data_IF_011888150391
#
_entry.id   IF_011888150391
#
_cell.length_a   1.000
_cell.length_b   1.000
_cell.length_c   1.000
_cell.angle_alpha   90.00
_cell.angle_beta   90.00
_cell.angle_gamma   90.00
#
_symmetry.space_group_name_H-M   'P 1'
#
loop_
_entity.id
_entity.type
_entity.pdbx_description
1 polymer ?
#
# COMPACT_ATOMS: atom_id res chain seq x y z
N UNK A 1 6.74 -8.94 3.25
CA UNK A 1 7.16 -8.17 3.86
C UNK A 1 6.24 -7.18 4.55
N UNK A 2 5.90 -7.06 5.59
CA UNK A 2 4.16 -6.22 6.31
C UNK A 2 4.47 -5.08 5.70
N UNK A 3 3.73 -3.98 5.35
CA UNK A 3 3.52 -2.53 4.82
C UNK A 3 1.88 -2.17 5.37
N UNK A 4 1.77 -0.64 4.46
CA UNK A 4 0.47 -0.10 4.72
C UNK A 4 -0.12 0.04 2.98
N UNK A 5 -1.16 0.19 2.39
CA UNK A 5 -1.31 1.11 1.15
C UNK A 5 -3.16 1.34 1.61
N UNK A 6 -2.68 3.19 0.87
CA UNK A 6 -3.75 3.65 0.61
C UNK A 6 -4.46 3.21 -0.50
N UNK A 7 -6.00 3.84 -0.39
CA UNK A 7 -7.02 2.84 -1.81
C UNK A 7 -7.41 4.46 -1.83
N UNK A 8 -8.65 4.16 -2.86
CA UNK A 8 -9.93 5.19 -2.83
C UNK A 8 -10.62 4.13 -2.09
N UNK A 9 -11.64 5.83 -1.94
CA UNK A 9 -13.58 4.80 -1.20
C UNK A 9 -13.61 3.58 -1.77
N UNK A 10 -13.16 3.47 -3.02
CA UNK A 10 -13.51 2.27 -3.90
C UNK A 10 -12.85 0.89 -3.85
N UNK A 11 -11.89 1.25 -3.31
CA UNK A 11 -10.94 0.05 -2.90
C UNK A 11 -9.32 0.21 -4.25
N UNK A 12 -9.42 1.31 -5.21
CA UNK A 12 -8.56 1.54 -6.35
C UNK A 12 -7.38 2.04 -5.74
N UNK A 13 -6.40 1.80 -6.58
CA UNK A 13 -5.20 2.75 -6.24
C UNK A 13 -4.30 2.76 -7.19
N UNK A 14 -3.29 3.38 -7.76
CA UNK A 14 -2.45 3.76 -8.75
C UNK A 14 -1.59 2.84 -8.45
N UNK A 15 -0.70 1.75 -9.74
CA UNK A 15 0.37 0.92 -9.40
C UNK A 15 1.14 1.55 -10.26
N UNK A 16 1.28 2.57 -10.95
CA UNK A 16 2.21 3.32 -11.81
C UNK A 16 1.74 3.25 -13.47
N UNK A 17 1.72 2.34 -13.32
CA UNK A 17 1.00 2.15 -14.92
C UNK A 17 -0.43 2.05 -15.19
N UNK A 18 -1.32 2.38 -14.06
CA UNK A 18 -2.54 2.61 -14.39
C UNK A 18 -3.42 2.62 -12.57
N UNK A 19 -4.94 2.56 -12.73
CA UNK A 19 -5.64 2.37 -11.56
C UNK A 19 -5.80 0.93 -11.57
N UNK A 20 -5.92 0.24 -10.70
CA UNK A 20 -6.41 -1.17 -10.23
C UNK A 20 -7.18 -1.18 -8.81
N UNK A 21 -8.21 -2.18 -9.40
CA UNK A 21 -9.38 -2.25 -8.08
C UNK A 21 -8.63 -3.60 -7.29
N UNK A 22 -8.51 -3.47 -5.95
CA UNK A 22 -8.48 -4.28 -5.08
C UNK A 22 -9.21 -5.07 -4.21
N UNK A 23 -9.17 -5.79 -3.37
CA UNK A 23 -10.28 -6.40 -2.39
C UNK A 23 -9.63 -6.88 -1.03
N UNK A 24 -10.26 -6.65 -0.07
CA UNK A 24 -9.44 -7.51 1.02
C UNK A 24 -9.76 -8.97 0.93
N UNK A 25 -8.57 -9.41 1.83
CA UNK A 25 -8.13 -10.89 1.80
C UNK A 25 -7.54 -11.12 0.62
N UNK A 26 -7.54 -10.81 -1.06
CA UNK A 26 -7.33 -11.37 -2.14
C UNK A 26 -5.67 -10.99 -2.39
N UNK A 27 -4.86 -11.61 -3.21
CA UNK A 27 -3.52 -11.93 -3.47
C UNK A 27 -3.30 -11.08 -5.21
N UNK A 28 -2.44 -10.56 -5.70
CA UNK A 28 -2.29 -9.85 -6.73
C UNK A 28 -1.11 -10.07 -6.79
N UNK A 29 -0.72 -10.56 -8.32
CA UNK A 29 0.97 -10.68 -8.90
C UNK A 29 0.84 -10.32 -10.21
N UNK A 30 1.86 -9.63 -10.42
CA UNK A 30 2.55 -8.67 -11.81
C UNK A 30 3.74 -9.57 -12.12
N UNK A 31 3.84 -9.86 -13.11
CA UNK A 31 5.14 -10.77 -14.10
C UNK A 31 6.16 -9.89 -14.19
N UNK A 32 6.19 -8.80 -14.47
CA UNK A 32 6.79 -7.85 -14.53
C UNK A 32 7.50 -7.50 -13.28
N UNK A 33 8.97 -7.11 -13.79
CA UNK A 33 10.11 -6.66 -12.36
C UNK A 33 9.42 -5.41 -11.78
N UNK A 34 9.38 -5.58 -10.44
CA UNK A 34 9.26 -4.08 -9.70
C UNK A 34 9.93 -3.02 -9.96
N UNK A 35 9.19 -1.85 -10.10
CA UNK A 35 10.49 -1.06 -10.44
C UNK A 35 9.71 0.53 -9.19
N UNK A 36 10.24 0.68 -8.08
CA UNK A 36 9.80 1.51 -7.12
C UNK A 36 9.60 2.90 -8.30
N UNK A 37 8.40 3.31 -8.30
CA UNK A 37 7.77 4.85 -8.51
C UNK A 37 7.44 5.01 -9.93
N UNK A 38 7.59 3.53 -10.75
CA UNK A 38 7.67 2.85 -12.34
C UNK A 38 6.49 2.03 -11.99
N UNK A 39 6.50 0.47 -11.75
CA UNK A 39 5.93 -0.13 -12.07
C UNK A 39 5.89 -1.14 -10.74
N UNK A 40 4.20 -2.18 -10.66
CA UNK A 40 4.38 -3.28 -9.93
C UNK A 40 3.61 -2.13 -8.37
N UNK A 41 3.04 -2.95 -7.36
CA UNK A 41 2.05 -2.90 -6.50
C UNK A 41 3.04 -1.53 -5.75
N UNK A 42 2.83 -0.74 -5.40
CA UNK A 42 3.45 0.66 -4.90
C UNK A 42 2.43 0.21 -2.93
N UNK A 43 3.21 0.53 -2.16
CA UNK A 43 3.17 0.13 -0.80
C UNK A 43 3.97 1.02 0.15
N UNK A 44 3.77 1.46 1.89
CA UNK A 44 4.78 2.16 2.49
C UNK A 44 5.16 1.15 3.42
N UNK A 45 6.40 1.20 3.96
CA UNK A 45 6.82 0.54 5.25
C UNK A 45 5.74 1.12 6.40
N UNK A 46 5.75 2.48 6.65
CA UNK A 46 5.10 3.37 7.35
C UNK A 46 4.13 3.84 6.73
N UNK A 47 2.93 4.05 8.10
CA UNK A 47 2.06 4.40 7.97
C UNK A 47 1.92 6.08 7.34
N UNK A 48 2.82 6.81 7.98
CA UNK A 48 2.93 8.08 8.08
C UNK A 48 3.02 8.39 6.73
N UNK A 49 4.45 7.25 6.15
CA UNK A 49 4.84 8.09 4.64
C UNK A 49 3.75 7.92 3.70
N UNK A 50 2.52 6.99 3.94
CA UNK A 50 1.35 6.95 3.35
C UNK A 50 0.76 7.89 2.96
N UNK A 51 0.54 8.51 4.17
CA UNK A 51 0.08 10.08 3.92
C UNK A 51 0.89 11.41 3.47
N UNK A 52 1.98 11.37 3.43
CA UNK A 52 2.91 12.08 2.65
C UNK A 52 2.69 12.08 0.81
N UNK A 53 2.04 11.27 0.51
CA UNK A 53 2.26 10.91 -0.91
C UNK A 53 1.04 10.96 -1.52
N UNK A 54 -0.20 10.55 -0.85
CA UNK A 54 -1.29 10.52 -1.47
C UNK A 54 -2.56 11.72 -0.31
N UNK A 55 -2.14 12.60 0.56
CA UNK A 55 -2.89 13.52 1.67
C UNK A 55 -3.55 12.85 2.17
N UNK A 56 -4.25 13.35 3.55
CA UNK A 56 -5.07 12.83 4.00
C UNK A 56 -6.12 13.32 3.55
N UNK A 57 -6.80 12.64 2.68
CA UNK A 57 -8.33 12.30 2.66
C UNK A 57 -8.97 11.66 3.53
N UNK A 58 -10.05 11.86 4.31
CA UNK A 58 -10.96 11.33 5.33
C UNK A 58 -11.88 9.76 4.74
N UNK A 59 -12.21 9.96 3.66
CA UNK A 59 -12.48 8.71 2.63
C UNK A 59 -11.47 8.10 2.11
N UNK A 60 -10.53 8.33 2.23
CA UNK A 60 -9.00 6.95 2.16
C UNK A 60 -9.58 5.96 2.73
N UNK A 61 -9.34 4.40 1.86
CA UNK A 61 -9.25 3.29 2.80
C UNK A 61 -7.78 2.98 3.30
N UNK A 62 -7.29 2.17 4.31
CA UNK A 62 -6.24 1.86 4.52
C UNK A 62 -6.11 0.29 4.94
N UNK A 63 -5.30 -0.32 4.25
CA UNK A 63 -4.96 -1.56 4.52
C UNK A 63 -3.58 -2.06 4.68
N UNK A 64 -3.35 -2.78 5.56
CA UNK A 64 -2.28 -3.50 6.08
C UNK A 64 -2.00 -4.71 4.82
N UNK A 65 -0.76 -4.67 4.58
CA UNK A 65 -0.64 -5.45 3.09
C UNK A 65 0.52 -6.55 3.57
N UNK A 66 0.68 -7.48 2.91
CA UNK A 66 1.83 -8.12 2.80
C UNK A 66 2.58 -8.55 1.27
N UNK A 67 3.61 -8.07 1.02
CA UNK A 67 4.26 -7.75 -0.03
C UNK A 67 5.45 -9.11 0.02
N UNK A 68 5.03 -10.89 -0.44
CA UNK A 68 5.65 -11.84 -0.47
C UNK A 68 6.17 -11.79 -1.92
N UNK A 69 6.49 -11.08 -2.52
CA UNK A 69 7.14 -11.30 -4.23
C UNK A 69 8.54 -10.72 -3.36
N UNK A 70 8.85 -10.01 -5.07
CA UNK A 70 10.26 -9.55 -5.16
C UNK A 70 9.88 -7.94 -4.77
N UNK A 71 10.88 -7.15 -4.21
CA UNK A 71 10.75 -6.39 -4.09
C UNK A 71 11.37 -4.91 -3.98
N UNK A 72 11.11 -4.03 -4.87
CA UNK A 72 11.85 -2.75 -5.09
C UNK A 72 12.00 -1.31 -4.32
N UNK A 73 12.71 -0.58 -3.55
CA UNK A 73 12.91 0.17 -2.70
C UNK A 73 13.82 1.66 -3.02
N UNK A 74 13.07 2.73 -3.24
CA UNK A 74 13.55 3.93 -3.13
C UNK A 74 13.10 5.02 -2.83
N UNK A 75 14.15 5.05 -1.50
CA UNK A 75 13.89 6.23 -0.10
C UNK A 75 12.81 5.47 0.74
N UNK A 76 11.68 5.98 0.51
CA UNK A 76 10.50 5.87 1.56
C UNK A 76 9.19 4.98 0.20
N UNK A 77 9.35 4.96 -0.78
CA UNK A 77 8.67 4.40 -1.75
C UNK A 77 9.11 3.24 -1.81
N UNK A 78 8.07 2.06 -1.65
CA UNK A 78 8.79 0.17 -2.15
C UNK A 78 7.08 -0.21 -3.16
N UNK A 79 7.82 -0.83 -3.79
CA UNK A 79 6.86 -1.32 -4.56
C UNK A 79 7.04 -2.89 -4.72
N UNK A 80 6.20 -3.97 -5.04
CA UNK A 80 6.24 -5.48 -5.14
C UNK A 80 5.64 -5.97 -6.22
N UNK A 81 5.82 -7.31 -7.17
CA UNK A 81 5.60 -7.39 -8.18
C UNK A 81 4.52 -8.76 -7.57
N UNK A 82 4.05 -9.08 -5.95
CA UNK A 82 3.16 -9.78 -5.40
C UNK A 82 2.82 -9.27 -4.06
N UNK A 83 1.61 -9.08 -4.10
CA UNK A 83 1.43 -8.34 -2.84
C UNK A 83 -0.05 -9.12 -2.14
N UNK A 84 -0.61 -8.81 -0.78
CA UNK A 84 -1.67 -9.84 -0.28
C UNK A 84 -2.42 -8.36 0.10
N UNK A 85 -3.69 -8.25 0.15
CA UNK A 85 -4.20 -7.11 1.19
C UNK A 85 -4.93 -8.06 2.42
N UNK A 86 -4.58 -7.73 3.14
CA UNK A 86 -4.85 -8.83 4.00
C UNK A 86 -5.69 -7.75 5.37
N UNK A 87 -6.20 -7.18 5.54
CA UNK A 87 -6.79 -6.49 6.31
C UNK A 87 -7.08 -4.94 6.04
N UNK A 88 -8.21 -4.48 6.35
CA UNK A 88 -8.39 -2.99 6.40
C UNK A 88 -7.77 -2.62 8.01
N UNK A 89 -7.40 -1.52 7.80
CA UNK A 89 -7.41 -0.60 8.68
C UNK A 89 -8.57 0.38 9.17
N UNK A 90 -9.08 0.15 9.94
CA UNK A 90 -10.39 1.69 10.63
C UNK A 90 -9.59 2.64 11.22
N UNK A 91 -9.95 3.92 10.60
CA UNK A 91 -9.08 5.25 10.80
C UNK A 91 -9.03 5.32 12.40
N UNK A 92 -10.37 4.55 13.18
CA UNK A 92 -10.11 4.49 14.55
C UNK A 92 -8.98 4.18 15.07
N UNK A 93 -8.14 3.11 14.80
CA UNK A 93 -7.51 2.44 14.54
C UNK A 93 -6.10 2.79 15.03
N UNK A 94 -5.73 3.92 13.37
CA UNK A 94 -5.02 4.80 12.85
C UNK A 94 -4.04 5.46 13.98
N UNK A 95 -4.99 6.38 14.91
CA UNK A 95 -3.74 7.13 16.27
C UNK A 95 -2.87 5.95 16.88
N UNK A 96 -3.41 4.93 16.99
CA UNK A 96 -2.83 4.09 17.65
C UNK A 96 -1.75 3.08 17.13
N UNK A 97 -1.47 3.18 15.35
CA UNK A 97 -0.86 2.46 14.52
C UNK A 97 0.56 3.73 14.68
N UNK A 98 0.32 4.80 14.50
CA UNK A 98 1.18 5.98 14.43
C UNK A 98 2.10 6.44 15.35
N UNK A 99 1.91 6.07 16.82
CA UNK A 99 2.17 6.50 18.30
C UNK A 99 3.15 5.10 17.74
N UNK A 100 2.92 4.24 17.60
CA UNK A 100 3.97 2.81 17.56
C UNK A 100 5.22 3.10 16.56
N UNK A 101 4.98 3.81 15.74
CA UNK A 101 6.02 4.11 14.61
C UNK A 101 6.65 5.32 14.94
N UNK A 102 6.75 6.07 15.61
CA UNK A 102 7.44 7.32 16.49
C UNK A 102 8.84 6.73 17.11
#
# INVERSE_FOLDING_TARGET
MIGYKLFTPTWQAVRGDGVFQYEVGKSYEDEREPQARRCGFHFCKNLMNCFSYYGIEVHNRIALVDAYGKISESGDACCTNKIKIVKEIPWKDVPGILERQV
#
